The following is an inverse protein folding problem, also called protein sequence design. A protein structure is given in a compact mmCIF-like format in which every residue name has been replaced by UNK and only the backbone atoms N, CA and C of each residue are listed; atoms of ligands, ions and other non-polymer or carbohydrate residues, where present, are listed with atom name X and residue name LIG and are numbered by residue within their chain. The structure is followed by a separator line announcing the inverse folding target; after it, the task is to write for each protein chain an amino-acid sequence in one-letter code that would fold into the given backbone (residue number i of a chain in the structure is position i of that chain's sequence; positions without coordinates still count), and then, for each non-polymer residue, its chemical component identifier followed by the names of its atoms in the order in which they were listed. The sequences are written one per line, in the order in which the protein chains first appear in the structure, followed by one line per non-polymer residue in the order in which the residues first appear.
data_IF_196427100485
#
_entry.id   IF_196427100485
#
_cell.length_a   1.000
_cell.length_b   1.000
_cell.length_c   1.000
_cell.angle_alpha   90.00
_cell.angle_beta   90.00
_cell.angle_gamma   90.00
#
_symmetry.space_group_name_H-M   'P 1'
#
loop_
_entity.id
_entity.type
_entity.pdbx_description
1 polymer ?
#
# COMPACT_ATOMS: atom_id res chain seq x y z
N UNK A 1 13.40 10.38 2.33
CA UNK A 1 13.41 12.25 1.17
C UNK A 1 13.49 11.43 -0.44
N UNK A 2 14.47 11.23 -0.93
CA UNK A 2 14.22 10.68 -2.21
C UNK A 2 13.48 9.25 -2.79
N UNK A 3 12.83 8.57 -1.77
CA UNK A 3 12.21 7.28 -2.64
C UNK A 3 10.28 8.17 -2.83
N UNK A 4 10.05 9.03 -2.34
CA UNK A 4 8.71 9.54 -1.97
C UNK A 4 7.99 9.97 -3.23
N UNK A 5 9.07 10.49 -4.06
CA UNK A 5 8.94 11.44 -5.43
C UNK A 5 8.66 10.10 -6.59
N UNK A 6 9.17 9.02 -6.48
CA UNK A 6 8.35 8.20 -7.37
C UNK A 6 6.61 8.12 -7.50
N UNK A 7 6.23 8.05 -6.82
CA UNK A 7 4.77 7.96 -6.68
C UNK A 7 4.08 9.21 -7.54
N UNK A 8 4.43 10.31 -7.49
CA UNK A 8 4.07 11.62 -7.54
C UNK A 8 4.27 11.52 -9.68
N UNK A 9 5.71 11.30 -9.46
CA UNK A 9 6.21 11.38 -10.91
C UNK A 9 5.70 9.91 -11.93
N UNK A 10 5.23 8.78 -10.90
CA UNK A 10 4.13 7.68 -11.91
C UNK A 10 3.06 8.14 -12.13
N UNK A 11 2.56 8.92 -11.93
CA UNK A 11 1.27 9.28 -11.27
C UNK A 11 1.68 10.72 -12.79
N UNK A 12 2.37 11.92 -12.35
CA UNK A 12 2.09 12.69 -13.30
C UNK A 12 2.54 11.70 -14.64
N UNK A 13 3.79 10.99 -15.23
CA UNK A 13 3.86 10.55 -16.32
C UNK A 13 2.23 9.44 -17.04
N UNK A 14 1.89 9.07 -15.86
CA UNK A 14 0.63 8.17 -16.50
C UNK A 14 -0.78 9.70 -17.37
N UNK A 15 -0.67 10.98 -16.41
CA UNK A 15 -1.27 11.92 -17.38
C UNK A 15 -0.87 12.23 -18.96
N UNK A 16 0.70 12.13 -18.81
CA UNK A 16 1.07 12.54 -20.10
C UNK A 16 0.76 11.35 -21.46
N UNK A 17 0.84 10.25 -20.86
CA UNK A 17 0.92 8.79 -22.15
C UNK A 17 -0.02 8.36 -21.38
N UNK A 18 -1.14 7.57 -22.14
CA UNK A 18 -2.02 6.91 -21.64
C UNK A 18 -1.47 5.49 -21.80
N UNK A 19 -1.56 4.95 -20.51
CA UNK A 19 -0.65 3.43 -20.41
C UNK A 19 0.83 3.72 -19.82
N UNK A 20 1.53 4.44 -20.06
CA UNK A 20 3.23 4.85 -19.82
C UNK A 20 3.25 4.15 -18.37
N UNK A 21 2.14 4.85 -17.39
CA UNK A 21 2.95 5.02 -15.83
C UNK A 21 2.71 3.46 -15.47
N UNK A 22 1.92 2.59 -15.84
CA UNK A 22 1.70 1.00 -15.59
C UNK A 22 3.39 0.51 -16.19
N UNK A 23 3.70 0.96 -17.45
CA UNK A 23 5.20 0.15 -17.84
C UNK A 23 6.32 0.41 -17.20
N UNK A 24 5.94 1.84 -15.97
CA UNK A 24 7.23 2.22 -14.95
C UNK A 24 6.90 1.06 -13.89
N UNK A 25 5.86 0.51 -13.81
CA UNK A 25 5.60 -0.13 -12.31
C UNK A 25 5.95 -1.86 -13.13
N UNK A 26 6.20 -1.88 -14.68
CA UNK A 26 6.22 -3.62 -14.61
C UNK A 26 5.54 -4.60 -14.93
N UNK A 27 4.12 -3.93 -14.91
CA UNK A 27 3.02 -4.67 -14.91
C UNK A 27 2.60 -4.58 -16.35
N UNK A 28 2.98 -4.79 -17.54
CA UNK A 28 3.08 -4.65 -19.03
C UNK A 28 1.10 -5.04 -19.43
N UNK A 29 1.12 -5.89 -18.18
CA UNK A 29 -0.95 -6.17 -19.25
C UNK A 29 -2.01 -5.31 -18.60
N UNK A 30 -1.56 -4.16 -17.77
CA UNK A 30 -2.62 -3.42 -16.88
C UNK A 30 -2.32 -2.07 -18.07
N UNK A 31 -0.88 -2.01 -18.53
CA UNK A 31 -0.56 -0.86 -19.61
C UNK A 31 -1.47 -1.01 -20.77
N UNK A 32 -1.59 -2.47 -21.30
CA UNK A 32 -2.09 -2.54 -22.28
C UNK A 32 -3.68 -2.53 -22.38
N UNK A 33 -3.70 -3.08 -21.33
CA UNK A 33 -5.18 -2.87 -21.13
C UNK A 33 -6.23 -1.27 -21.16
N UNK A 34 -5.18 -0.64 -20.46
CA UNK A 34 -6.14 0.34 -20.35
C UNK A 34 -5.47 1.29 -21.82
N UNK A 35 -4.47 1.23 -22.40
CA UNK A 35 -4.18 2.03 -23.71
C UNK A 35 -5.40 1.18 -24.50
N UNK A 36 -5.90 -0.13 -24.61
CA UNK A 36 -6.38 -0.63 -25.63
C UNK A 36 -7.85 -0.23 -25.38
N UNK A 37 -8.20 -0.07 -24.18
CA UNK A 37 -9.81 0.71 -23.39
C UNK A 37 -9.57 2.29 -23.92
N UNK A 38 -8.60 3.04 -24.05
CA UNK A 38 -8.83 4.33 -24.11
C UNK A 38 -8.69 4.70 -25.51
N UNK A 39 -7.33 4.05 -26.41
CA UNK A 39 -7.66 3.91 -28.08
C UNK A 39 -8.80 3.60 -28.76
N UNK A 40 -9.01 2.48 -28.15
CA UNK A 40 -10.14 1.46 -28.61
C UNK A 40 -11.59 2.48 -28.45
N UNK A 41 -11.71 2.99 -27.53
CA UNK A 41 -12.85 3.81 -26.51
C UNK A 41 -12.73 5.13 -27.76
N UNK A 42 -11.90 5.99 -27.83
CA UNK A 42 -11.64 7.17 -28.47
C UNK A 42 -11.88 6.64 -30.02
N UNK A 43 -11.69 5.43 -30.72
CA UNK A 43 -11.54 5.18 -32.44
C UNK A 43 -13.16 5.16 -32.22
N UNK A 44 -13.86 4.34 -31.39
CA UNK A 44 -14.75 3.97 -30.97
C UNK A 44 -15.91 4.45 -31.37
N UNK A 45 -15.91 5.59 -30.30
CA UNK A 45 -16.61 6.50 -29.95
C UNK A 45 -16.59 7.78 -31.08
N UNK A 46 -15.58 8.50 -31.97
CA UNK A 46 -15.50 8.57 -33.10
C UNK A 46 -16.00 8.16 -34.65
N UNK A 47 -15.92 6.81 -34.29
CA UNK A 47 -16.35 5.92 -35.84
C UNK A 47 -18.20 6.26 -35.72
N UNK A 48 -18.58 6.38 -34.35
CA UNK A 48 -20.14 6.14 -34.00
C UNK A 48 -20.43 7.43 -33.99
N UNK A 49 -19.64 8.73 -33.69
CA UNK A 49 -20.61 9.97 -33.79
C UNK A 49 -20.49 10.97 -35.07
N UNK A 50 -20.09 10.50 -36.52
CA UNK A 50 -20.11 10.94 -37.68
C UNK A 50 -19.47 12.06 -37.79
N UNK A 51 -17.74 11.90 -37.03
CA UNK A 51 -17.54 13.02 -36.87
C UNK A 51 -16.52 13.17 -38.13
N UNK A 52 -16.43 15.00 -38.65
CA UNK A 52 -15.52 15.55 -39.76
C UNK A 52 -14.05 14.69 -39.44
N UNK A 53 -13.60 14.05 -40.77
CA UNK A 53 -12.22 13.62 -40.48
C UNK A 53 -11.12 14.63 -40.19
N UNK A 54 -10.03 14.58 -39.07
CA UNK A 54 -9.19 15.07 -38.88
C UNK A 54 -8.18 15.47 -39.89
N UNK A 55 -7.67 16.25 -39.92
CA UNK A 55 -6.94 16.99 -41.24
C UNK A 55 -5.60 17.08 -40.16
N UNK A 56 -4.55 16.31 -40.82
CA UNK A 56 -3.29 16.27 -39.61
C UNK A 56 -2.50 17.92 -40.29
N UNK A 57 -3.18 18.58 -41.09
CA UNK A 57 -2.82 19.90 -41.14
C UNK A 57 -2.60 21.27 -40.41
N UNK A 58 -4.02 21.27 -39.51
CA UNK A 58 -4.70 21.71 -38.43
C UNK A 58 -3.84 21.86 -37.62
N UNK A 59 -3.53 22.77 -36.68
CA UNK A 59 -2.94 23.14 -35.39
C UNK A 59 -3.42 22.20 -34.56
N UNK A 60 -2.68 22.01 -33.64
CA UNK A 60 -3.31 20.89 -32.32
C UNK A 60 -4.26 21.89 -31.66
N UNK A 61 -4.17 23.16 -31.53
CA UNK A 61 -5.02 23.75 -30.54
C UNK A 61 -6.17 23.73 -31.29
N UNK A 62 -6.56 24.07 -32.91
CA UNK A 62 -7.72 24.32 -33.40
C UNK A 62 -8.53 23.02 -33.58
N UNK A 63 -7.69 22.04 -33.91
CA UNK A 63 -8.34 20.58 -33.36
C UNK A 63 -8.93 20.25 -32.27
N UNK A 64 -8.55 20.87 -31.23
CA UNK A 64 -8.96 20.17 -30.21
C UNK A 64 -9.90 21.29 -28.71
N UNK A 65 -10.31 22.42 -30.22
CA UNK A 65 -11.34 23.11 -29.87
C UNK A 65 -12.69 22.36 -30.79
N UNK A 66 -12.06 21.99 -31.67
CA UNK A 66 -13.18 20.90 -32.72
C UNK A 66 -13.95 19.86 -32.23
N UNK A 67 -13.48 19.33 -30.93
CA UNK A 67 -13.60 18.15 -30.69
C UNK A 67 -15.35 18.14 -29.79
N UNK A 68 -16.22 17.54 -30.16
CA UNK A 68 -17.29 17.40 -29.03
C UNK A 68 -17.03 17.20 -27.74
N UNK A 69 -17.85 17.53 -27.17
CA UNK A 69 -18.17 17.63 -25.62
C UNK A 69 -18.45 16.23 -25.04
N UNK A 70 -19.34 15.54 -26.24
CA UNK A 70 -19.68 13.94 -26.33
C UNK A 70 -18.80 12.98 -26.41
N UNK A 71 -17.43 12.91 -26.89
CA UNK A 71 -15.89 12.42 -27.12
C UNK A 71 -15.19 12.82 -26.05
N UNK A 72 -15.09 14.23 -25.81
CA UNK A 72 -14.06 14.31 -25.26
C UNK A 72 -14.36 14.29 -23.55
N UNK A 73 -15.61 14.24 -22.98
CA UNK A 73 -15.90 14.01 -21.44
C UNK A 73 -15.39 12.15 -21.37
N UNK A 74 -15.96 11.75 -22.17
CA UNK A 74 -16.06 9.91 -22.11
C UNK A 74 -14.35 9.77 -21.57
N UNK A 75 -14.02 10.23 -22.80
CA UNK A 75 -12.30 10.06 -22.93
C UNK A 75 -11.66 10.75 -21.84
N UNK A 76 -11.98 11.82 -20.97
CA UNK A 76 -11.53 12.46 -19.63
C UNK A 76 -11.55 11.73 -19.04
N UNK A 77 -12.83 11.46 -18.67
CA UNK A 77 -13.26 10.24 -17.32
C UNK A 77 -12.36 9.26 -17.38
N UNK A 78 -11.97 8.65 -18.26
CA UNK A 78 -11.45 7.28 -18.88
C UNK A 78 -9.78 7.38 -18.33
N UNK A 79 -9.35 8.27 -18.97
CA UNK A 79 -7.79 9.07 -18.80
C UNK A 79 -7.78 9.23 -17.34
N UNK A 80 -8.64 10.41 -16.43
CA UNK A 80 -8.78 10.35 -15.07
C UNK A 80 -8.77 8.85 -13.87
N UNK A 81 -9.64 8.36 -14.92
CA UNK A 81 -9.64 6.77 -14.14
C UNK A 81 -8.92 6.09 -13.97
N UNK A 82 -7.84 6.22 -15.28
CA UNK A 82 -6.42 5.37 -15.24
C UNK A 82 -5.91 6.02 -14.94
N UNK A 83 -5.36 7.52 -14.82
CA UNK A 83 -4.23 8.35 -13.44
C UNK A 83 -4.78 7.83 -12.06
N UNK A 84 -5.77 7.83 -11.83
CA UNK A 84 -6.34 7.40 -10.79
C UNK A 84 -5.49 5.89 -10.51
N UNK A 85 -6.01 4.54 -11.13
CA UNK A 85 -5.70 3.66 -10.88
C UNK A 85 -3.90 3.45 -10.29
N UNK A 86 -3.35 4.10 -11.71
CA UNK A 86 -1.98 4.30 -11.59
C UNK A 86 -1.72 4.82 -10.10
N UNK A 87 -2.19 5.86 -9.83
CA UNK A 87 -1.46 6.29 -8.19
C UNK A 87 -1.73 5.14 -7.18
N UNK A 88 -3.00 4.35 -7.05
CA UNK A 88 -3.21 3.67 -6.04
C UNK A 88 -2.55 2.22 -6.28
N UNK A 89 -2.08 2.04 -7.96
CA UNK A 89 -1.02 0.93 -7.80
C UNK A 89 0.39 0.99 -7.25
N UNK A 90 0.79 2.26 -7.62
CA UNK A 90 2.01 2.88 -7.00
C UNK A 90 1.90 2.98 -5.46
N UNK A 91 1.01 2.90 -5.19
CA UNK A 91 0.93 3.09 -3.02
C UNK A 91 0.48 2.07 -2.78
N UNK A 92 0.10 1.29 -3.38
CA UNK A 92 0.73 -0.07 -3.19
C UNK A 92 1.95 -0.82 -2.77
N UNK A 93 2.26 -0.92 -3.87
CA UNK A 93 3.52 -1.41 -4.33
C UNK A 93 4.74 -0.53 -3.07
N UNK A 94 4.57 1.03 -3.08
CA UNK A 94 5.67 1.16 -2.04
C UNK A 94 5.07 0.52 -0.94
N UNK A 95 3.80 0.51 -0.39
CA UNK A 95 3.88 -0.21 1.01
C UNK A 95 4.21 -1.82 0.68
N UNK A 96 4.29 -2.49 -0.17
CA UNK A 96 5.12 -3.72 -0.12
C UNK A 96 6.29 -4.01 -0.04
N UNK A 97 7.06 -2.58 -0.59
CA UNK A 97 8.68 -2.35 -0.22
C UNK A 97 9.13 -2.20 1.19
N UNK A 98 8.21 -1.77 1.63
CA UNK A 98 8.51 -0.95 3.02
C UNK A 98 8.22 -2.33 4.17
N UNK A 99 7.32 -3.49 3.37
CA UNK A 99 7.28 -4.78 4.75
C UNK A 99 8.50 -5.42 4.30
N UNK A 100 8.77 -5.41 2.87
CA UNK A 100 10.16 -6.38 2.26
C UNK A 100 11.21 -5.74 3.26
N UNK A 101 11.43 -4.51 3.03
CA UNK A 101 12.73 -3.97 4.17
C UNK A 101 12.51 -3.95 5.89
N UNK A 102 11.40 -4.08 6.03
CA UNK A 102 10.98 -4.14 7.90
C UNK A 102 11.37 -6.07 8.06
N UNK A 103 11.15 -6.84 7.02
CA UNK A 103 11.15 -8.13 6.89
C UNK A 103 12.68 -8.44 7.24
N UNK A 104 13.39 -8.00 6.20
CA UNK A 104 14.93 -7.90 5.93
C UNK A 104 15.79 -7.58 7.34
N UNK A 105 14.86 -6.25 7.63
CA UNK A 105 15.74 -5.68 8.88
C UNK A 105 15.50 -6.65 10.46
N UNK A 106 14.27 -7.12 10.45
CA UNK A 106 14.23 -8.26 11.25
C UNK A 106 15.16 -9.74 11.02
N UNK A 107 15.35 -9.90 10.09
CA UNK A 107 15.94 -11.60 9.68
C UNK A 107 17.30 -10.82 10.23
N UNK A 108 17.79 -9.82 9.74
CA UNK A 108 19.32 -9.20 10.45
C UNK A 108 19.59 -8.74 11.56
N UNK A 109 18.47 -8.69 12.60
CA UNK A 109 18.65 -8.99 14.05
C UNK A 109 19.16 -9.65 14.62
N UNK A 110 17.31 -10.82 13.91
CA UNK A 110 18.01 -12.26 14.83
C UNK A 110 19.34 -13.04 14.57
N UNK A 111 19.64 -12.64 13.02
CA UNK A 111 21.10 -13.41 12.85
C UNK A 111 22.49 -12.46 13.86
N UNK A 112 22.23 -11.47 14.14
CA UNK A 112 23.21 -10.50 15.40
C UNK A 112 22.79 -11.14 16.55
N UNK A 113 21.81 -11.29 17.04
CA UNK A 113 21.73 -11.74 18.74
C UNK A 113 21.77 -13.12 18.46
N UNK A 114 21.41 -14.30 17.54
CA UNK A 114 21.82 -15.97 17.77
C UNK A 114 23.23 -16.21 17.60
N UNK A 115 23.84 -15.04 16.96
CA UNK A 115 25.85 -15.33 16.86
C UNK A 115 26.54 -14.97 18.74
N UNK A 116 25.21 -14.54 19.37
CA UNK A 116 26.09 -14.29 20.82
C UNK A 116 25.40 -15.40 21.78
N UNK A 117 25.07 -16.38 21.17
CA UNK A 117 24.51 -17.77 22.08
C UNK A 117 25.60 -18.65 21.75
N UNK A 118 26.12 -18.99 20.60
CA UNK A 118 26.70 -19.74 20.01
C UNK A 118 28.62 -19.55 20.58
N UNK A 119 28.73 -17.93 20.59
CA UNK A 119 30.02 -17.96 21.76
C UNK A 119 29.76 -18.33 23.01
N UNK A 120 28.88 -18.70 23.94
CA UNK A 120 28.83 -19.11 25.03
C UNK A 120 28.26 -20.19 25.09
N UNK A 121 28.16 -21.10 24.11
CA UNK A 121 28.20 -22.80 24.01
C UNK A 121 29.19 -23.77 23.73
N UNK A 122 30.49 -23.01 23.97
CA UNK A 122 31.98 -23.52 23.72
C UNK A 122 32.35 -23.74 24.61
N UNK A 123 32.24 -23.27 26.00
CA UNK A 123 32.94 -23.56 27.40
C UNK A 123 31.69 -23.83 28.33
N UNK A 124 31.65 -25.28 28.68
CA UNK A 124 30.53 -25.80 29.67
C UNK A 124 30.37 -27.31 30.16
N UNK A 125 31.77 -28.00 29.38
CA UNK A 125 31.75 -28.99 30.37
C UNK A 125 32.24 -29.32 31.24
N UNK A 126 31.74 -29.25 32.44
CA UNK A 126 32.39 -28.97 33.90
C UNK A 126 31.56 -28.56 35.02
N UNK A 127 31.18 -30.77 35.61
CA UNK A 127 30.19 -30.99 36.52
C UNK A 127 30.11 -30.09 38.15
N UNK A 128 28.97 -30.04 38.69
CA UNK A 128 28.36 -29.91 39.83
C UNK A 128 27.14 -29.59 39.99
N UNK A 129 26.55 -30.46 40.61
CA UNK A 129 24.87 -30.06 41.39
C UNK A 129 24.97 -29.56 42.21
N UNK A 130 23.78 -29.85 43.33
CA UNK A 130 23.39 -29.39 44.37
C UNK A 130 22.89 -28.42 44.77
N UNK A 131 21.11 -28.95 45.13
CA UNK A 131 19.66 -27.79 45.95
C UNK A 131 20.16 -26.05 46.56
N UNK A 132 19.17 -25.63 46.53
CA UNK A 132 18.92 -25.01 47.56
C UNK A 132 17.05 -24.17 47.22
N UNK A 133 16.44 -25.06 47.76
CA UNK A 133 15.49 -24.19 48.12
C UNK A 133 14.82 -22.75 48.69
N UNK A 134 13.63 -21.95 48.21
CA UNK A 134 13.55 -21.12 48.18
C UNK A 134 11.85 -20.50 47.68
N UNK A 135 11.11 -20.34 48.96
CA UNK A 135 9.34 -19.62 49.04
C UNK A 135 9.32 -18.50 48.77
N UNK A 136 8.26 -18.23 48.34
CA UNK A 136 7.98 -16.18 47.71
C UNK A 136 6.47 -16.45 47.35
N UNK A 137 5.31 -16.47 47.74
CA UNK A 137 4.49 -15.72 48.49
C UNK A 137 3.35 -15.38 47.62
N UNK A 138 2.05 -15.59 47.98
CA UNK A 138 0.90 -15.26 47.53
C UNK A 138 0.62 -14.31 48.51
N UNK A 139 0.07 -13.05 47.73
CA UNK A 139 -1.31 -12.84 47.96
C UNK A 139 -1.45 -11.04 46.92
N UNK A 140 -2.71 -10.98 46.20
CA UNK A 140 -2.97 -9.49 46.21
C UNK A 140 -4.51 -9.55 44.74
N UNK A 141 -5.33 -9.56 45.88
CA UNK A 141 -6.86 -9.26 45.92
C UNK A 141 -7.47 -8.76 44.72
N UNK A 142 -8.43 -9.13 44.31
CA UNK A 142 -9.56 -8.95 43.44
C UNK A 142 -10.65 -7.81 44.36
N UNK A 143 -10.43 -6.40 43.94
CA UNK A 143 -11.77 -5.57 44.19
C UNK A 143 -12.08 -4.99 43.18
N UNK A 144 -12.97 -5.04 42.12
CA UNK A 144 -13.97 -4.11 41.12
C UNK A 144 -13.47 -2.49 41.09
N UNK A 145 -13.22 -1.95 40.51
CA UNK A 145 -13.01 -0.84 39.60
C UNK A 145 -14.57 -0.64 38.96
N UNK A 146 -15.30 -0.13 39.00
CA UNK A 146 -16.99 0.65 37.78
C UNK A 146 -15.81 0.82 36.87
N UNK A 147 -16.86 0.18 35.72
CA UNK A 147 -16.13 0.54 34.26
C UNK A 147 -16.68 2.20 34.28
N UNK A 148 -15.48 3.08 33.58
CA UNK A 148 -15.78 4.73 33.09
C UNK A 148 -15.98 3.59 31.85
N UNK A 149 -17.17 3.83 30.86
CA UNK A 149 -17.10 3.81 29.44
C UNK A 149 -15.93 4.22 28.73
N UNK A 150 -14.83 3.38 28.26
CA UNK A 150 -13.62 3.41 28.44
C UNK A 150 -13.54 4.15 26.78
N UNK A 151 -13.31 5.31 27.03
CA UNK A 151 -12.97 6.33 25.64
C UNK A 151 -12.27 4.86 24.90
N UNK A 152 -12.16 5.14 23.42
CA UNK A 152 -11.75 4.57 22.19
C UNK A 152 -10.39 4.47 22.39
N UNK A 153 -9.74 3.67 23.03
CA UNK A 153 -8.35 3.68 22.58
C UNK A 153 -7.81 3.76 21.37
N UNK A 154 -7.73 5.27 21.10
CA UNK A 154 -6.88 5.24 19.44
C UNK A 154 -5.39 4.66 19.21
N UNK A 155 -5.42 3.63 18.78
CA UNK A 155 -3.55 2.97 17.95
C UNK A 155 -3.69 3.19 16.87
N UNK A 156 -2.35 3.49 16.30
CA UNK A 156 -1.95 3.14 14.99
C UNK A 156 -1.94 2.00 14.07
N UNK A 157 -2.68 1.94 13.18
CA UNK A 157 -2.86 0.57 12.51
C UNK A 157 -1.59 0.46 12.04
N UNK A 158 -1.12 -1.43 12.36
CA UNK A 158 0.21 -1.88 11.60
C UNK A 158 0.18 -1.98 10.51
N UNK A 159 -0.70 -1.69 9.83
CA UNK A 159 -1.17 -1.87 8.54
C UNK A 159 -0.80 -1.02 7.53
N UNK A 160 -1.57 0.53 7.97
CA UNK A 160 -1.70 1.62 7.21
C UNK A 160 -0.98 2.93 7.66
N UNK A 161 -0.97 2.87 9.22
CA UNK A 161 -0.46 3.95 9.99
C UNK A 161 -1.39 4.74 10.14
N UNK A 162 -3.10 4.71 10.21
CA UNK A 162 -3.56 5.89 10.17
C UNK A 162 -4.02 5.20 11.72
N UNK A 163 -4.41 6.37 12.60
CA UNK A 163 -5.65 6.28 14.06
C UNK A 163 -6.71 5.26 13.43
N UNK A 164 -6.31 4.13 14.27
CA UNK A 164 -8.03 2.95 13.83
C UNK A 164 -8.33 3.28 15.81
N UNK A 165 -9.34 2.72 16.16
CA UNK A 165 -9.80 2.11 17.49
C UNK A 165 -9.38 0.68 17.78
N UNK A 166 -8.61 0.61 19.34
CA UNK A 166 -8.15 -0.47 19.33
C UNK A 166 -9.07 -1.79 19.89
N UNK A 167 -10.32 -0.96 19.55
CA UNK A 167 -11.71 -2.18 20.07
C UNK A 167 -12.49 -2.84 18.27
N UNK A 168 -11.32 -2.03 17.36
CA UNK A 168 -11.90 -2.97 16.28
C UNK A 168 -11.43 -3.91 16.07
N UNK A 169 -11.58 -5.08 15.36
CA UNK A 169 -10.80 -6.24 14.65
C UNK A 169 -10.38 -6.27 13.61
N UNK A 170 -10.88 -5.31 12.58
CA UNK A 170 -10.15 -4.61 11.26
C UNK A 170 -10.07 -3.48 11.42
N UNK A 171 -9.17 -2.49 10.41
CA UNK A 171 -8.91 -0.99 10.64
C UNK A 171 -10.38 -0.57 9.52
N UNK A 172 -10.77 0.17 9.72
CA UNK A 172 -11.69 1.00 9.18
C UNK A 172 -11.20 1.86 7.89
N UNK A 173 -9.95 1.87 7.88
CA UNK A 173 -9.62 2.76 6.31
C UNK A 173 -8.65 1.88 5.64
N UNK A 174 -8.19 0.72 5.89
CA UNK A 174 -7.44 -0.41 4.66
C UNK A 174 -8.06 -1.36 4.51
N UNK A 175 -9.20 -2.05 6.01
CA UNK A 175 -10.07 -2.88 5.57
C UNK A 175 -8.99 -4.09 5.71
N UNK A 176 -8.20 -4.06 6.54
CA UNK A 176 -7.23 -5.00 6.97
C UNK A 176 -7.25 -5.76 8.24
N UNK A 177 -7.64 -6.79 8.31
CA UNK A 177 -7.25 -7.62 10.04
C UNK A 177 -6.79 -7.13 10.88
N UNK A 178 -6.72 -6.98 12.23
CA UNK A 178 -6.19 -5.89 13.03
C UNK A 178 -5.40 -7.31 14.02
N UNK A 179 -4.19 -6.94 14.37
CA UNK A 179 -3.18 -8.63 14.72
C UNK A 179 -3.53 -8.71 16.26
N UNK A 180 -4.44 -7.50 16.82
CA UNK A 180 -4.88 -7.81 18.56
C UNK A 180 -6.37 -8.54 18.13
N UNK A 181 -7.07 -9.26 17.10
CA UNK A 181 -8.16 -9.88 17.13
C UNK A 181 -8.03 -11.21 17.31
N UNK A 182 -6.47 -11.60 17.21
CA UNK A 182 -6.48 -12.92 18.12
C UNK A 182 -6.22 -13.48 19.89
N UNK A 183 -6.34 -12.28 20.26
CA UNK A 183 -6.50 -12.35 21.84
C UNK A 183 -8.04 -12.51 22.42
N UNK A 184 -8.43 -13.80 22.38
CA UNK A 184 -9.74 -14.03 23.20
C UNK A 184 -8.96 -15.39 24.12
#
# INVERSE_FOLDING_TARGET
MRRSLRAPVAALLATFVPGLGHLFLGRLGRAIVWHVTVVGGALALYSLSDADPVDPSESIADVTAGIPPEIALPISVLVGLSAVDAFLVARSQAAEADRADAATAAIRRHAAEGSEEDAVGRHGLGARGTESDGLGTSDATATTAETPASEPANVECPHCGRETDATLDFCHWCTEPLPWDDAE
#
